data_IF_232901585291
#
_entry.id   IF_232901585291
#
_cell.length_a   1.000
_cell.length_b   1.000
_cell.length_c   1.000
_cell.angle_alpha   90.00
_cell.angle_beta   90.00
_cell.angle_gamma   90.00
#
_symmetry.space_group_name_H-M   'P 1'
#
loop_
_entity.id
_entity.type
_entity.pdbx_description
1 polymer ?
#
# COMPACT_ATOMS: atom_id res chain seq x y z
N UNK A 1 -26.89 -30.39 -33.18
CA UNK A 1 -26.51 -28.56 -33.08
C UNK A 1 -24.99 -28.81 -32.78
N UNK A 2 -24.32 -28.72 -33.43
CA UNK A 2 -22.63 -28.91 -33.40
C UNK A 2 -22.34 -27.15 -33.02
N UNK A 3 -22.15 -26.89 -31.73
CA UNK A 3 -21.57 -25.36 -30.93
C UNK A 3 -20.06 -25.74 -31.60
N UNK A 4 -19.75 -24.99 -32.74
CA UNK A 4 -18.59 -24.51 -33.34
C UNK A 4 -18.01 -23.59 -31.85
N UNK A 5 -17.31 -24.37 -31.39
CA UNK A 5 -16.50 -23.16 -30.28
C UNK A 5 -15.73 -22.17 -31.01
N UNK A 6 -15.70 -21.13 -30.85
CA UNK A 6 -15.04 -19.83 -31.24
C UNK A 6 -14.02 -20.09 -31.07
N UNK A 7 -12.51 -20.23 -31.97
CA UNK A 7 -11.39 -20.31 -31.83
C UNK A 7 -11.04 -18.67 -31.30
N UNK A 8 -11.05 -18.54 -30.20
CA UNK A 8 -10.91 -17.16 -29.40
C UNK A 8 -9.04 -16.80 -29.94
N UNK A 9 -8.87 -15.91 -30.85
CA UNK A 9 -7.52 -15.05 -30.59
C UNK A 9 -7.06 -14.66 -30.28
N UNK A 10 -5.89 -14.05 -29.82
CA UNK A 10 -5.41 -13.16 -28.76
C UNK A 10 -5.54 -11.82 -28.78
N UNK A 11 -5.81 -11.55 -29.95
CA UNK A 11 -6.31 -10.01 -30.41
C UNK A 11 -7.78 -9.90 -29.66
N UNK A 12 -8.71 -11.10 -30.10
CA UNK A 12 -10.18 -10.73 -29.45
C UNK A 12 -10.28 -11.28 -28.31
N UNK A 13 -9.17 -11.80 -27.31
CA UNK A 13 -9.35 -12.38 -26.12
C UNK A 13 -9.20 -10.54 -25.39
N UNK A 14 -7.94 -9.83 -25.75
CA UNK A 14 -7.57 -8.77 -25.29
C UNK A 14 -8.54 -7.58 -25.67
N UNK A 15 -9.45 -7.51 -27.07
CA UNK A 15 -10.15 -6.62 -27.15
C UNK A 15 -11.44 -6.58 -26.43
N UNK A 16 -11.76 -8.36 -25.54
CA UNK A 16 -12.75 -8.43 -25.00
C UNK A 16 -12.39 -8.79 -23.21
N UNK A 17 -11.11 -8.36 -22.59
CA UNK A 17 -11.20 -8.64 -21.41
C UNK A 17 -9.61 -8.13 -21.10
N UNK A 18 -8.78 -6.98 -22.02
CA UNK A 18 -7.78 -6.76 -21.90
C UNK A 18 -8.21 -5.50 -20.85
N UNK A 19 -9.02 -4.64 -20.87
CA UNK A 19 -9.58 -3.78 -19.89
C UNK A 19 -9.98 -4.26 -18.25
N UNK A 20 -10.58 -5.18 -18.00
CA UNK A 20 -10.49 -5.63 -16.84
C UNK A 20 -9.49 -6.36 -16.69
N UNK A 21 -8.51 -7.21 -16.85
CA UNK A 21 -7.09 -7.45 -17.01
C UNK A 21 -6.58 -6.07 -15.88
N UNK A 22 -5.98 -5.39 -16.92
CA UNK A 22 -5.44 -4.29 -16.42
C UNK A 22 -6.11 -3.21 -15.07
N UNK A 23 -7.24 -3.39 -14.82
CA UNK A 23 -7.81 -2.98 -14.03
C UNK A 23 -7.55 -3.90 -13.04
N UNK A 24 -7.70 -4.86 -12.94
CA UNK A 24 -7.42 -5.96 -12.19
C UNK A 24 -5.80 -6.08 -11.52
N UNK A 25 -5.03 -5.98 -12.38
CA UNK A 25 -3.66 -6.14 -12.18
C UNK A 25 -3.26 -4.56 -11.48
N UNK A 26 -4.20 -3.21 -11.60
CA UNK A 26 -4.02 -2.45 -11.44
C UNK A 26 -4.01 -2.48 -9.81
N UNK A 27 -4.92 -2.56 -9.55
CA UNK A 27 -5.78 -2.93 -8.06
C UNK A 27 -4.79 -4.02 -6.87
N UNK A 28 -4.30 -5.09 -7.77
CA UNK A 28 -3.33 -6.19 -7.13
C UNK A 28 -1.41 -5.64 -7.07
N UNK A 29 -1.54 -4.65 -7.84
CA UNK A 29 -0.22 -3.84 -7.50
C UNK A 29 -0.03 -2.93 -6.73
N UNK A 30 -1.09 -2.01 -6.73
CA UNK A 30 -1.34 -1.44 -5.37
C UNK A 30 -1.29 -1.62 -4.14
N UNK A 31 -2.04 -3.22 -3.53
CA UNK A 31 -2.24 -3.67 -2.66
C UNK A 31 -1.07 -4.33 -2.38
N UNK A 32 -0.21 -5.02 -3.32
CA UNK A 32 0.83 -6.28 -3.34
C UNK A 32 1.72 -4.90 -2.72
N UNK A 33 2.50 -4.02 -3.53
CA UNK A 33 3.34 -3.25 -3.27
C UNK A 33 3.47 -2.68 -2.01
N UNK A 34 2.37 -1.60 -1.84
CA UNK A 34 2.47 -1.06 -0.16
C UNK A 34 2.28 -2.03 0.82
N UNK A 35 1.71 -3.40 0.71
CA UNK A 35 1.43 -4.25 1.83
C UNK A 35 2.89 -4.70 2.11
N UNK A 36 3.42 -5.32 1.30
CA UNK A 36 5.29 -5.63 1.40
C UNK A 36 5.19 -4.49 1.87
N UNK A 37 5.51 -3.29 1.33
CA UNK A 37 6.09 -2.23 1.93
C UNK A 37 6.05 -2.01 3.49
N UNK A 38 4.67 -2.40 3.80
CA UNK A 38 4.26 -2.07 5.38
C UNK A 38 4.91 -3.16 5.76
N UNK A 39 4.92 -4.22 5.51
CA UNK A 39 5.32 -6.01 5.84
C UNK A 39 6.69 -5.75 6.44
N UNK A 40 7.48 -5.18 5.71
CA UNK A 40 9.08 -4.86 5.93
C UNK A 40 9.18 -3.99 6.48
N UNK A 41 8.26 -2.82 6.96
CA UNK A 41 8.50 -1.60 7.95
C UNK A 41 8.13 -1.77 9.25
N UNK A 42 6.91 -2.87 9.18
CA UNK A 42 6.75 -3.15 10.93
C UNK A 42 7.21 -4.12 11.13
N UNK A 43 7.77 -4.94 10.78
CA UNK A 43 8.57 -6.33 10.55
C UNK A 43 10.27 -5.24 11.41
N UNK A 44 10.70 -4.65 10.59
CA UNK A 44 12.05 -3.67 11.39
C UNK A 44 11.54 -2.85 12.44
N UNK A 45 10.86 -2.14 12.89
CA UNK A 45 10.64 -1.73 13.87
C UNK A 45 10.21 -2.99 15.20
N UNK A 46 9.51 -4.00 14.26
CA UNK A 46 8.88 -5.27 15.59
C UNK A 46 10.56 -5.45 16.13
N UNK A 47 11.20 -6.01 15.28
CA UNK A 47 12.38 -6.72 15.61
C UNK A 47 13.78 -5.83 16.97
N UNK A 48 13.07 -4.07 16.77
CA UNK A 48 13.99 -3.48 17.43
C UNK A 48 13.18 -3.49 18.62
N UNK A 49 12.11 -3.58 18.77
CA UNK A 49 11.06 -3.68 20.09
C UNK A 49 11.01 -4.73 20.66
N UNK A 50 10.96 -5.76 20.10
CA UNK A 50 11.24 -7.25 21.12
C UNK A 50 12.78 -7.17 21.96
N UNK A 51 13.74 -6.64 21.34
CA UNK A 51 14.57 -6.29 22.22
C UNK A 51 14.27 -5.51 23.46
N UNK A 52 13.93 -4.20 23.10
CA UNK A 52 13.86 -3.41 24.44
C UNK A 52 12.29 -4.07 25.34
N UNK A 53 11.27 -4.79 24.81
CA UNK A 53 10.24 -5.26 25.56
C UNK A 53 11.04 -6.37 26.77
N UNK A 54 12.46 -6.78 26.27
CA UNK A 54 13.05 -7.99 26.71
C UNK A 54 13.47 -7.49 28.09
N UNK A 55 13.92 -6.53 28.03
CA UNK A 55 14.66 -5.42 29.14
C UNK A 55 13.50 -4.73 29.91
N UNK A 56 12.87 -3.92 28.55
CA UNK A 56 11.41 -3.08 29.80
C UNK A 56 10.46 -3.54 29.19
N UNK A 57 9.56 -4.11 29.63
CA UNK A 57 8.28 -4.32 29.28
C UNK A 57 7.04 -3.82 29.34
N UNK A 58 7.66 -2.35 30.75
CA UNK A 58 6.36 -1.79 30.64
C UNK A 58 6.38 -0.62 29.50
N UNK A 59 7.73 -0.22 28.79
CA UNK A 59 7.48 0.49 27.58
C UNK A 59 6.93 -0.05 26.40
N UNK A 60 5.82 -1.08 26.66
CA UNK A 60 4.85 -1.65 25.17
C UNK A 60 3.93 -1.04 24.71
N UNK A 61 3.27 0.16 25.10
CA UNK A 61 2.38 0.70 25.09
C UNK A 61 3.12 1.73 23.69
N UNK A 62 4.01 2.35 24.23
CA UNK A 62 5.30 3.61 23.34
C UNK A 62 5.66 2.53 22.29
N UNK A 63 6.07 1.60 22.32
CA UNK A 63 7.21 0.54 21.33
C UNK A 63 5.50 0.68 19.95
N UNK A 64 4.58 0.15 20.54
CA UNK A 64 3.43 -0.32 19.64
C UNK A 64 3.17 0.29 18.63
N UNK A 65 3.08 1.92 19.12
CA UNK A 65 2.81 2.84 18.69
C UNK A 65 3.81 3.39 17.55
N UNK A 66 4.66 3.13 17.41
CA UNK A 66 6.29 3.02 16.57
C UNK A 66 5.67 2.19 15.50
N UNK A 67 5.78 0.91 15.98
CA UNK A 67 5.65 -0.38 15.29
C UNK A 67 4.50 -0.53 14.05
N UNK A 68 3.55 0.30 14.86
CA UNK A 68 2.05 0.12 13.52
C UNK A 68 2.03 1.62 12.81
N UNK A 69 2.83 2.76 12.77
CA UNK A 69 2.99 4.20 11.98
C UNK A 69 3.56 3.45 10.33
N UNK A 70 4.33 2.67 10.11
CA UNK A 70 4.61 2.28 8.67
C UNK A 70 3.40 0.72 8.03
N UNK A 71 2.47 0.52 9.22
CA UNK A 71 1.08 -0.26 8.32
C UNK A 71 0.43 0.27 7.65
N UNK A 72 0.54 1.85 7.64
CA UNK A 72 -0.53 2.53 7.31
C UNK A 72 -0.46 2.48 5.85
N UNK A 73 0.46 2.63 4.90
CA UNK A 73 0.78 2.37 3.47
C UNK A 73 -0.02 0.82 2.79
N UNK A 74 0.22 0.30 3.39
CA UNK A 74 -0.73 -1.13 3.13
C UNK A 74 -2.10 -0.57 3.11
N UNK A 75 -2.64 -0.11 3.89
CA UNK A 75 -4.06 0.05 3.89
C UNK A 75 -4.30 1.37 3.23
N UNK A 76 -3.53 2.20 2.85
CA UNK A 76 -3.79 3.16 1.21
C UNK A 76 -3.78 2.30 0.53
N UNK A 77 -2.81 1.57 0.41
CA UNK A 77 -2.84 0.57 -0.96
C UNK A 77 -3.49 -0.38 -1.59
N UNK A 78 -4.61 -1.12 0.08
CA UNK A 78 -5.94 -2.01 -0.26
C UNK A 78 -6.94 -1.15 -0.38
N UNK A 79 -7.30 0.24 0.26
CA UNK A 79 -8.04 1.35 0.00
C UNK A 79 -8.55 1.49 -1.64
N UNK A 80 -7.23 1.74 -2.55
CA UNK A 80 -7.22 2.05 -3.46
C UNK A 80 -7.53 1.08 -4.56
N UNK A 81 -7.03 -0.60 -3.93
CA UNK A 81 -7.49 -1.54 -4.76
C UNK A 81 -8.91 -1.99 -4.65
N UNK A 82 -9.36 -1.65 -3.25
CA UNK A 82 -10.71 -1.69 -3.31
C UNK A 82 -11.55 -1.05 -4.70
N UNK A 83 -11.20 0.45 -4.19
CA UNK A 83 -12.11 0.95 -5.10
C UNK A 83 -11.85 0.83 -6.69
N UNK A 84 -11.22 -0.01 -6.70
CA UNK A 84 -10.94 -0.28 -7.99
C UNK A 84 -11.68 -1.19 -8.56
N UNK A 85 -12.23 -2.24 -7.71
CA UNK A 85 -12.33 -3.48 -7.81
C UNK A 85 -14.20 -3.45 -7.61
N UNK A 86 -14.37 -2.25 -6.95
CA UNK A 86 -16.22 -2.27 -7.17
C UNK A 86 -16.54 -1.29 -8.40
N UNK A 87 -15.22 -0.88 -9.38
CA UNK A 87 -15.02 -0.01 -10.23
C UNK A 87 -15.31 -1.23 -11.92
N UNK A 88 -15.18 -2.82 -11.66
CA UNK A 88 -14.60 -3.86 -12.44
C UNK A 88 -15.70 -4.04 -13.09
N UNK A 89 -16.10 -4.22 -14.25
CA UNK A 89 -16.66 -4.50 -15.58
C UNK A 89 -16.23 -5.39 -16.53
N UNK A 90 -17.28 -6.71 -16.65
CA UNK A 90 -16.50 -8.02 -17.27
C UNK A 90 -16.12 -7.45 -18.62
N UNK A 91 -16.82 -6.57 -19.61
CA UNK A 91 -17.06 -5.95 -20.92
C UNK A 91 -16.52 -4.15 -20.72
N UNK A 92 -15.45 -4.08 -19.72
CA UNK A 92 -14.72 -2.87 -19.47
C UNK A 92 -14.05 -2.63 -20.76
N UNK A 93 -13.97 -1.17 -21.40
CA UNK A 93 -12.69 -0.78 -22.27
C UNK A 93 -11.73 -0.74 -21.76
N UNK A 94 -10.20 -1.32 -22.99
CA UNK A 94 -9.31 -1.08 -22.85
C UNK A 94 -8.85 -0.28 -22.20
N UNK A 95 -8.74 0.79 -22.95
CA UNK A 95 -8.65 2.57 -21.88
C UNK A 95 -8.38 2.58 -21.03
N UNK A 96 -10.31 2.05 -20.45
CA UNK A 96 -10.57 2.21 -19.16
C UNK A 96 -10.00 1.56 -17.93
N UNK A 97 -9.87 0.15 -18.27
CA UNK A 97 -8.80 -0.32 -17.53
C UNK A 97 -7.45 -0.06 -17.68
N UNK A 98 -6.87 0.17 -18.55
CA UNK A 98 -5.46 0.86 -18.25
C UNK A 98 -5.12 2.34 -17.89
N UNK A 99 -6.02 2.97 -17.45
CA UNK A 99 -6.34 4.37 -17.18
C UNK A 99 -6.45 3.53 -15.55
N UNK A 100 -7.14 2.71 -15.22
CA UNK A 100 -7.37 2.31 -13.48
C UNK A 100 -5.81 1.60 -13.33
N UNK A 101 -5.04 0.87 -14.29
CA UNK A 101 -3.93 0.41 -13.84
C UNK A 101 -2.70 1.77 -13.26
N UNK A 102 -2.73 2.65 -14.39
CA UNK A 102 -2.11 3.47 -14.05
C UNK A 102 -2.16 4.54 -12.93
N UNK A 103 -3.90 4.58 -12.64
CA UNK A 103 -4.12 5.50 -11.26
C UNK A 103 -3.69 4.48 -9.56
N UNK A 104 -3.49 3.27 -10.42
CA UNK A 104 -2.67 2.51 -9.04
C UNK A 104 -1.64 2.51 -8.12
N UNK A 105 -0.54 2.74 -9.74
CA UNK A 105 0.83 3.30 -9.59
C UNK A 105 1.51 4.38 -8.48
N UNK A 106 0.96 5.58 -8.37
CA UNK A 106 1.06 6.58 -7.22
C UNK A 106 1.34 5.82 -6.12
N UNK A 107 0.26 5.21 -5.81
CA UNK A 107 0.01 5.01 -4.03
C UNK A 107 0.95 3.67 -3.89
N UNK A 108 0.83 3.00 -4.96
CA UNK A 108 2.16 1.31 -5.00
C UNK A 108 3.36 1.69 -5.05
N UNK A 109 4.03 2.45 -5.54
CA UNK A 109 5.20 2.90 -5.78
C UNK A 109 5.78 3.88 -4.26
N UNK A 110 5.05 5.05 -4.03
CA UNK A 110 5.25 5.88 -2.80
C UNK A 110 5.47 4.74 -1.60
N UNK A 111 3.78 4.23 -1.49
CA UNK A 111 3.42 3.51 -0.58
C UNK A 111 4.30 2.57 -0.32
N UNK A 112 5.04 1.67 -0.90
CA UNK A 112 6.11 0.80 -0.77
C UNK A 112 7.55 1.59 0.24
N UNK A 113 8.12 2.57 -0.80
CA UNK A 113 9.35 3.25 -0.67
C UNK A 113 8.97 4.27 0.68
N UNK A 114 7.83 4.84 0.87
CA UNK A 114 7.47 5.69 2.25
C UNK A 114 7.17 4.41 3.39
N UNK A 115 6.53 3.63 3.65
CA UNK A 115 6.04 2.48 4.27
C UNK A 115 7.80 1.62 5.03
N UNK A 116 9.04 1.56 3.62
CA UNK A 116 9.85 0.96 4.25
C UNK A 116 11.07 2.01 4.73
N UNK A 117 11.01 3.46 4.89
CA UNK A 117 11.62 4.29 5.07
C UNK A 117 11.16 5.14 6.36
N UNK A 118 9.57 4.62 6.33
CA UNK A 118 9.48 4.99 7.57
C UNK A 118 9.72 4.12 8.95
N UNK A 119 9.31 2.64 7.80
CA UNK A 119 9.79 1.84 8.93
C UNK A 119 11.20 1.54 10.10
N UNK A 120 12.52 2.44 9.15
CA UNK A 120 13.69 2.84 9.66
C UNK A 120 13.54 3.59 10.86
N UNK A 121 13.13 4.94 10.34
CA UNK A 121 13.19 5.87 11.49
C UNK A 121 12.09 5.47 12.46
N UNK A 122 10.87 4.73 12.52
CA UNK A 122 10.42 4.40 14.07
C UNK A 122 11.06 3.30 14.57
N UNK A 123 11.74 2.76 13.86
CA UNK A 123 13.05 1.51 14.49
C UNK A 123 13.98 2.70 15.70
N UNK A 124 14.80 3.38 14.86
CA UNK A 124 15.60 4.74 15.44
C UNK A 124 14.67 5.34 17.16
N UNK A 125 13.56 5.35 16.39
CA UNK A 125 12.65 5.74 17.24
C UNK A 125 12.58 4.81 19.19
N UNK A 126 12.15 3.64 18.65
CA UNK A 126 12.36 2.51 19.98
C UNK A 126 13.83 2.92 20.52
N UNK A 127 14.95 2.91 19.67
CA UNK A 127 16.05 3.38 20.26
C UNK A 127 16.56 4.54 21.32
N UNK A 128 15.70 5.65 20.93
CA UNK A 128 15.18 6.97 21.38
C UNK A 128 14.41 6.43 23.09
N UNK A 129 13.53 5.34 22.19
CA UNK A 129 12.39 5.29 23.91
C UNK A 129 13.44 4.21 24.98
N UNK A 130 14.17 3.61 24.37
CA UNK A 130 15.16 2.84 25.20
C UNK A 130 15.77 3.62 26.41
N UNK A 131 16.40 4.95 25.63
CA UNK A 131 17.69 5.89 26.09
C UNK A 131 16.62 7.12 27.01
N UNK A 132 15.77 7.69 26.18
CA UNK A 132 15.23 8.71 26.65
C UNK A 132 13.44 8.72 26.45
N UNK A 133 12.79 8.03 27.52
CA UNK A 133 11.51 7.81 27.26
C UNK A 133 10.38 9.39 26.93
N UNK A 134 10.83 10.16 27.80
CA UNK A 134 9.90 11.39 27.68
C UNK A 134 10.53 12.34 25.95
N UNK A 135 11.72 11.59 25.04
CA UNK A 135 11.74 12.10 23.77
C UNK A 135 11.32 11.60 22.92
N UNK A 136 10.39 9.95 23.45
CA UNK A 136 9.32 9.07 22.15
C UNK A 136 8.76 9.73 21.22
N UNK A 137 8.10 10.76 21.78
CA UNK A 137 7.08 11.69 20.71
C UNK A 137 7.66 12.31 19.55
N UNK A 138 9.16 12.78 20.09
CA UNK A 138 9.86 12.82 18.56
C UNK A 138 10.54 11.86 17.75
N UNK A 139 10.47 10.86 18.10
CA UNK A 139 10.53 9.69 17.39
C UNK A 139 9.29 9.17 16.44
N UNK A 140 8.44 9.04 17.01
CA UNK A 140 7.00 9.37 15.94
C UNK A 140 6.75 10.36 15.22
N UNK A 141 7.33 11.49 15.42
CA UNK A 141 7.01 13.22 14.98
C UNK A 141 8.19 12.86 13.55
N UNK A 142 8.65 11.85 13.90
CA UNK A 142 10.06 12.02 12.64
C UNK A 142 9.40 11.01 12.00
N UNK A 143 9.07 9.84 12.33
CA UNK A 143 8.56 8.67 11.35
C UNK A 143 6.97 8.94 11.02
N UNK A 144 6.05 9.76 11.59
CA UNK A 144 5.13 10.38 10.19
C UNK A 144 5.43 11.48 9.18
N UNK A 145 6.41 12.32 9.59
CA UNK A 145 6.72 13.38 8.74
C UNK A 145 7.24 12.27 6.84
N UNK A 146 7.93 11.30 7.43
CA UNK A 146 8.05 10.31 6.36
C UNK A 146 6.32 9.54 5.33
N UNK A 147 5.83 9.22 5.97
CA UNK A 147 4.35 8.97 5.89
C UNK A 147 3.80 9.73 4.62
N UNK A 148 3.89 11.26 4.93
CA UNK A 148 3.19 12.06 3.57
C UNK A 148 3.19 12.21 2.67
N UNK A 149 4.36 12.10 2.09
CA UNK A 149 4.61 11.46 1.12
C UNK A 149 3.52 9.92 0.35
N UNK A 150 3.59 8.70 0.92
CA UNK A 150 2.57 8.30 0.52
C UNK A 150 1.24 8.29 0.92
N UNK A 151 0.52 9.79 1.56
CA UNK A 151 -0.85 10.28 1.82
C UNK A 151 -0.82 11.21 0.53
N UNK A 152 0.21 12.07 -0.14
CA UNK A 152 0.14 12.58 -1.14
C UNK A 152 -0.24 11.90 -2.24
N UNK A 153 0.38 10.28 -2.50
CA UNK A 153 0.47 9.17 -3.49
C UNK A 153 -0.91 8.47 -3.36
N UNK A 154 -1.45 8.37 -1.92
CA UNK A 154 -3.05 7.54 -2.16
C UNK A 154 -3.79 8.99 -2.57
N UNK A 155 -3.83 10.15 -1.83
CA UNK A 155 -5.11 11.24 -2.38
C UNK A 155 -4.83 11.39 -4.11
N UNK A 156 -4.11 11.52 -5.03
CA UNK A 156 -4.11 11.67 -6.17
C UNK A 156 -4.43 9.98 -6.88
N UNK A 157 -4.15 8.70 -6.16
CA UNK A 157 -4.74 7.78 -6.81
C UNK A 157 -6.07 7.59 -6.40
N UNK A 158 -6.70 7.91 -5.52
CA UNK A 158 -7.80 7.87 -4.81
C UNK A 158 -8.75 8.59 -6.01
N UNK A 159 -8.37 9.93 -6.18
CA UNK A 159 -8.58 10.97 -7.00
C UNK A 159 -8.68 10.61 -8.62
N UNK A 160 -7.94 9.65 -9.06
CA UNK A 160 -7.81 9.56 -10.35
C UNK A 160 -8.75 7.97 -10.57
N UNK A 161 -8.90 7.49 -9.34
CA UNK A 161 -10.03 6.01 -9.43
C UNK A 161 -11.39 6.62 -9.60
N UNK A 162 -11.31 7.16 -8.40
CA UNK A 162 -13.02 8.17 -8.54
C UNK A 162 -13.78 8.88 -9.14
N UNK A 163 -12.77 9.68 -9.88
CA UNK A 163 -12.98 10.60 -11.39
C UNK A 163 -13.41 10.30 -12.40
N UNK A 164 -12.02 9.70 -12.70
CA UNK A 164 -11.48 9.16 -14.33
C UNK A 164 -11.80 8.12 -14.98
N UNK A 165 -13.19 7.43 -14.34
CA UNK A 165 -13.62 6.25 -15.12
C UNK A 165 -15.08 6.48 -14.48
N UNK A 166 -16.24 6.85 -15.26
CA UNK A 166 -17.76 6.37 -14.95
C UNK A 166 -18.46 5.00 -15.76
#
# INVERSE_FOLDING_TARGET
IIFRRKKMNMSTLFAQYGGVLFATLGAAVAVFLSGVGSAKGVGMVGEVAAGLMAEEPEKFGKSLVLQLLPGTQGLYGFVIGLLVFFKLKMNMPFADGFYLFVACLPIAIAGYGSAVFQGRVAASGISLLAKNEEQSTKGIVYAVMVETYALLAFVISMIMVLLGVQ
#
